data_IF_197833552869
#
_entry.id   IF_197833552869
#
_cell.length_a   1.000
_cell.length_b   1.000
_cell.length_c   1.000
_cell.angle_alpha   90.00
_cell.angle_beta   90.00
_cell.angle_gamma   90.00
#
_symmetry.space_group_name_H-M   'P 1'
#
loop_
_entity.id
_entity.type
_entity.pdbx_description
1 polymer ?
#
# COMPACT_ATOMS: atom_id res chain seq x y z
N UNK A 1 -16.34 -26.93 36.25
CA UNK A 1 -15.72 -25.45 35.74
C UNK A 1 -15.22 -24.43 36.75
N UNK A 2 -14.25 -24.57 36.60
CA UNK A 2 -13.59 -22.96 37.58
C UNK A 2 -14.75 -22.09 38.09
N UNK A 3 -15.09 -21.48 39.43
CA UNK A 3 -15.46 -19.68 39.29
C UNK A 3 -15.16 -18.67 38.83
N UNK A 4 -14.81 -17.78 38.78
CA UNK A 4 -14.10 -16.73 38.68
C UNK A 4 -13.46 -16.41 39.77
N UNK A 5 -13.87 -16.47 40.80
CA UNK A 5 -13.13 -16.45 42.50
C UNK A 5 -11.83 -17.59 42.72
N UNK A 6 -12.57 -18.84 41.94
CA UNK A 6 -11.38 -19.88 41.83
C UNK A 6 -9.87 -19.87 41.13
N UNK A 7 -10.37 -19.08 40.16
CA UNK A 7 -8.93 -18.75 39.03
C UNK A 7 -8.43 -17.85 39.39
N UNK A 8 -9.06 -16.17 40.27
CA UNK A 8 -8.30 -15.65 40.89
C UNK A 8 -7.44 -15.89 42.16
N UNK A 9 -7.62 -17.10 42.78
CA UNK A 9 -7.39 -17.75 44.19
C UNK A 9 -5.94 -19.04 43.66
N UNK A 10 -6.24 -19.35 42.56
CA UNK A 10 -4.97 -19.89 41.52
C UNK A 10 -4.18 -19.17 40.96
N UNK A 11 -4.04 -17.66 40.77
CA UNK A 11 -3.60 -16.98 40.69
C UNK A 11 -3.49 -16.13 38.98
N UNK A 12 -4.57 -17.32 38.31
CA UNK A 12 -5.05 -16.65 36.83
C UNK A 12 -5.64 -15.20 36.75
N UNK A 13 -5.02 -14.75 36.64
CA UNK A 13 -5.57 -13.14 35.87
C UNK A 13 -5.82 -13.04 34.37
N UNK A 14 -7.16 -12.41 34.78
CA UNK A 14 -8.19 -12.29 33.74
C UNK A 14 -7.35 -10.89 32.49
N UNK A 15 -6.84 -11.30 31.58
CA UNK A 15 -6.43 -10.19 30.61
C UNK A 15 -7.68 -10.14 29.28
N UNK A 16 -7.87 -9.08 29.14
CA UNK A 16 -9.01 -8.51 27.85
C UNK A 16 -8.22 -9.04 26.99
N UNK A 17 -9.23 -9.53 25.88
CA UNK A 17 -8.09 -9.54 24.47
C UNK A 17 -7.67 -8.16 24.43
N UNK A 18 -6.53 -8.35 23.37
CA UNK A 18 -5.99 -6.93 22.82
C UNK A 18 -6.93 -6.36 22.06
N UNK A 19 -7.35 -5.20 21.81
CA UNK A 19 -7.43 -4.39 21.03
C UNK A 19 -7.60 -4.49 19.68
N UNK A 20 -8.08 -5.04 18.37
CA UNK A 20 -8.27 -5.26 17.19
C UNK A 20 -7.76 -3.83 16.92
N UNK A 21 -6.77 -4.17 15.69
CA UNK A 21 -6.05 -3.22 15.15
C UNK A 21 -5.97 -3.47 13.96
N UNK A 22 -5.82 -3.01 12.81
CA UNK A 22 -5.16 -3.10 11.32
C UNK A 22 -3.63 -2.79 10.87
N UNK A 23 -3.14 -4.50 10.83
CA UNK A 23 -1.60 -4.71 10.32
C UNK A 23 -1.25 -4.02 9.32
N UNK A 24 -2.03 -3.28 8.36
CA UNK A 24 -1.40 -2.29 7.07
C UNK A 24 -1.01 -1.59 7.47
N UNK A 25 -1.81 -0.99 9.19
CA UNK A 25 -0.92 0.68 9.45
C UNK A 25 -0.79 0.93 10.72
N UNK A 26 -0.45 -0.27 11.21
CA UNK A 26 -0.40 -0.41 12.71
C UNK A 26 0.31 -1.72 13.16
N UNK A 27 1.70 -1.57 13.95
CA UNK A 27 2.04 -2.58 14.57
C UNK A 27 1.36 -3.68 15.78
N UNK A 28 0.73 -2.47 16.41
CA UNK A 28 -0.36 -2.70 17.63
C UNK A 28 -1.21 -1.71 17.74
N UNK A 29 -2.10 -2.37 18.70
CA UNK A 29 -3.48 -1.33 18.96
C UNK A 29 -3.33 0.48 18.81
N UNK A 30 -1.89 0.74 19.10
CA UNK A 30 -1.61 1.75 20.22
C UNK A 30 -0.65 2.52 19.13
N UNK A 31 0.24 1.99 18.34
CA UNK A 31 1.42 2.07 17.60
C UNK A 31 1.13 2.17 16.07
N UNK A 32 0.99 3.18 15.53
CA UNK A 32 1.21 3.59 14.29
C UNK A 32 2.62 3.06 13.43
N UNK A 33 2.27 2.58 12.26
CA UNK A 33 3.39 2.62 11.30
C UNK A 33 4.04 3.82 10.90
N UNK A 34 5.28 4.46 10.68
CA UNK A 34 5.46 5.24 9.91
C UNK A 34 4.78 5.95 8.69
N UNK A 35 4.58 6.78 8.23
CA UNK A 35 3.90 7.41 6.95
C UNK A 35 5.12 7.84 5.77
N UNK A 36 5.87 8.43 6.41
CA UNK A 36 7.16 8.60 5.34
C UNK A 36 8.34 8.15 6.35
N UNK A 37 9.64 7.99 5.09
CA UNK A 37 10.64 7.13 5.25
C UNK A 37 11.72 7.65 6.62
N UNK A 38 12.42 6.55 6.71
CA UNK A 38 12.83 6.97 7.86
C UNK A 38 14.52 6.48 7.90
N UNK A 39 15.42 6.91 8.80
CA UNK A 39 17.00 6.03 8.72
C UNK A 39 16.76 5.52 9.72
N UNK A 40 17.58 4.21 9.67
CA UNK A 40 17.51 2.81 10.22
C UNK A 40 18.79 3.63 10.88
N UNK A 41 17.99 2.96 12.76
CA UNK A 41 19.33 3.24 13.69
C UNK A 41 20.00 2.27 14.43
N UNK A 42 20.86 2.13 15.11
CA UNK A 42 20.99 0.86 15.95
C UNK A 42 20.33 1.06 17.44
N UNK A 43 20.46 0.35 18.09
CA UNK A 43 19.71 0.45 19.57
C UNK A 43 20.83 1.76 20.44
N UNK A 44 21.72 2.12 19.88
CA UNK A 44 22.87 3.28 20.62
C UNK A 44 22.47 4.33 19.82
N UNK A 45 21.46 4.45 19.04
CA UNK A 45 20.87 5.66 17.93
C UNK A 45 22.21 6.29 16.51
N UNK A 46 23.03 4.99 16.78
CA UNK A 46 23.77 5.35 15.73
C UNK A 46 23.67 4.80 13.68
N UNK A 47 23.72 5.44 12.95
CA UNK A 47 23.05 5.29 11.80
C UNK A 47 24.00 3.64 11.40
N UNK A 48 22.61 2.86 10.50
CA UNK A 48 22.72 1.71 10.41
C UNK A 48 23.22 1.86 8.50
N UNK A 49 24.30 1.44 8.20
CA UNK A 49 24.84 1.64 7.19
C UNK A 49 25.08 -0.13 6.51
N UNK A 50 24.78 -0.10 5.27
CA UNK A 50 24.45 -1.02 4.36
C UNK A 50 25.44 -0.28 2.76
N UNK A 51 26.55 -1.24 2.44
CA UNK A 51 27.72 -1.20 1.43
C UNK A 51 28.22 0.65 1.89
N UNK A 52 28.09 1.07 3.35
CA UNK A 52 28.61 2.72 3.49
C UNK A 52 27.44 3.47 3.20
N UNK A 53 26.27 2.67 2.78
CA UNK A 53 25.18 4.27 2.79
C UNK A 53 24.16 4.00 3.65
N UNK A 54 23.52 5.30 3.99
CA UNK A 54 22.48 4.75 5.17
C UNK A 54 20.85 4.27 4.73
N UNK A 55 20.97 3.01 5.43
CA UNK A 55 19.81 2.20 5.42
C UNK A 55 18.49 2.81 5.87
N UNK A 56 17.66 3.13 4.81
CA UNK A 56 16.45 3.97 5.39
C UNK A 56 15.27 2.90 5.31
N UNK A 57 14.19 2.95 6.77
CA UNK A 57 12.81 1.90 6.36
C UNK A 57 12.08 2.57 5.83
N UNK A 58 11.39 1.69 4.88
CA UNK A 58 10.55 2.43 3.91
C UNK A 58 9.49 2.88 4.82
N UNK A 59 8.55 4.08 5.12
CA UNK A 59 7.10 4.61 5.44
C UNK A 59 5.77 3.58 4.63
N UNK A 60 4.72 4.06 5.31
CA UNK A 60 3.67 3.43 4.73
C UNK A 60 3.51 3.88 3.14
N UNK A 61 3.63 5.38 2.95
CA UNK A 61 3.90 6.08 1.31
C UNK A 61 4.79 5.38 0.71
N UNK A 62 5.54 5.32 1.18
CA UNK A 62 6.95 4.41 -0.22
C UNK A 62 6.44 2.73 -0.17
N UNK A 63 6.45 2.24 0.41
CA UNK A 63 5.38 0.81 0.07
C UNK A 63 4.45 1.12 -0.17
N UNK A 64 3.61 1.95 -0.44
CA UNK A 64 2.02 1.77 -0.75
C UNK A 64 2.22 2.32 -2.71
N UNK A 65 3.01 3.22 -2.70
CA UNK A 65 3.48 3.35 -3.94
C UNK A 65 4.13 2.84 -4.53
N UNK A 66 4.96 1.65 -4.13
CA UNK A 66 5.72 0.13 -4.87
C UNK A 66 4.77 -0.16 -5.34
N UNK A 67 3.60 -0.63 -4.29
CA UNK A 67 2.14 -1.63 -4.82
C UNK A 67 1.54 -0.80 -5.77
N UNK A 68 1.34 0.16 -6.00
CA UNK A 68 0.17 1.04 -6.96
C UNK A 68 0.96 0.60 -7.95
N UNK A 69 2.54 1.09 -8.41
CA UNK A 69 3.13 0.53 -9.53
C UNK A 69 3.30 -0.99 -9.85
N UNK A 70 3.29 -1.73 -9.20
CA UNK A 70 3.20 -3.07 -9.40
C UNK A 70 2.21 -3.24 -10.13
N UNK A 71 0.80 -2.75 -9.95
CA UNK A 71 -0.99 -2.63 -9.93
C UNK A 71 -0.46 -2.48 -11.51
N UNK A 72 -0.46 -1.37 -11.59
CA UNK A 72 -0.25 -0.63 -12.99
C UNK A 72 0.54 -1.24 -13.45
N UNK A 73 1.90 -1.78 -13.74
CA UNK A 73 2.26 -2.91 -14.03
C UNK A 73 1.82 -4.10 -14.22
N UNK A 74 1.13 -4.41 -13.80
CA UNK A 74 0.29 -5.86 -13.88
C UNK A 74 -1.12 -5.76 -15.13
N UNK A 75 -1.85 -4.37 -14.98
CA UNK A 75 -2.88 -4.13 -15.66
C UNK A 75 -2.44 -3.61 -16.76
N UNK A 76 -0.81 -3.41 -17.08
CA UNK A 76 -0.63 -3.03 -18.56
C UNK A 76 -0.03 -4.08 -19.94
N UNK A 77 1.02 -5.35 -18.67
CA UNK A 77 1.03 -6.37 -19.10
C UNK A 77 0.55 -7.16 -19.93
N UNK A 78 -0.69 -7.78 -19.91
CA UNK A 78 -1.44 -8.17 -20.84
C UNK A 78 -1.67 -7.78 -22.35
N UNK A 79 -1.11 -6.40 -22.27
CA UNK A 79 -1.31 -5.50 -23.75
C UNK A 79 -0.18 -5.36 -24.42
N UNK A 80 1.16 -5.73 -23.29
CA UNK A 80 2.56 -5.11 -24.41
C UNK A 80 3.31 -5.71 -25.40
N UNK A 81 2.47 -6.85 -25.53
CA UNK A 81 2.54 -7.65 -26.68
C UNK A 81 2.27 -6.72 -27.86
N UNK A 82 0.96 -6.14 -27.85
CA UNK A 82 0.55 -5.34 -29.09
C UNK A 82 1.15 -4.00 -29.42
N UNK A 83 1.99 -3.44 -28.03
CA UNK A 83 2.84 -2.29 -28.26
C UNK A 83 4.06 -2.92 -29.09
N UNK A 84 4.24 -3.74 -28.79
CA UNK A 84 6.25 -4.65 -29.64
C UNK A 84 5.67 -4.98 -30.88
N UNK A 85 4.69 -5.56 -31.05
CA UNK A 85 4.22 -6.39 -32.39
C UNK A 85 3.86 -5.17 -33.58
N UNK A 86 3.32 -3.79 -33.04
CA UNK A 86 2.80 -2.37 -33.54
C UNK A 86 4.58 -1.61 -34.01
N UNK A 87 5.29 -2.15 -33.13
CA UNK A 87 6.84 -1.62 -33.59
C UNK A 87 7.34 -2.69 -34.61
N UNK A 88 7.16 -3.58 -34.59
CA UNK A 88 7.80 -4.75 -35.57
C UNK A 88 6.91 -4.63 -36.83
N UNK A 89 5.93 -4.82 -36.75
CA UNK A 89 4.81 -5.42 -38.17
C UNK A 89 4.18 -4.41 -38.40
N UNK A 90 3.94 -3.48 -39.50
CA UNK A 90 3.96 -2.43 -40.19
C UNK A 90 2.39 -2.38 -40.77
N UNK A 91 1.86 -3.41 -40.54
CA UNK A 91 0.44 -3.29 -41.37
C UNK A 91 -0.46 -3.84 -39.81
N UNK A 92 0.51 -3.73 -38.66
CA UNK A 92 -0.48 -4.43 -37.20
C UNK A 92 -0.64 -2.85 -36.39
N UNK A 93 -1.52 -2.41 -36.25
CA UNK A 93 -1.67 -1.13 -35.32
C UNK A 93 -2.80 -2.03 -33.94
N UNK A 94 -2.52 -1.18 -32.98
CA UNK A 94 -3.04 -1.90 -31.77
C UNK A 94 -4.18 -0.90 -32.11
N UNK A 95 -5.38 -1.43 -31.04
CA UNK A 95 -6.55 -0.96 -31.14
C UNK A 95 -6.50 0.17 -30.34
N UNK A 96 -7.49 1.37 -30.54
CA UNK A 96 -7.92 2.74 -30.03
C UNK A 96 -8.40 2.39 -28.27
N UNK A 97 -8.94 1.78 -28.49
CA UNK A 97 -9.47 1.36 -26.87
C UNK A 97 -8.75 1.02 -26.06
N UNK A 98 -7.71 0.06 -26.41
CA UNK A 98 -6.33 -0.81 -25.80
C UNK A 98 -5.35 0.67 -25.76
N UNK A 99 -5.41 1.78 -26.61
CA UNK A 99 -4.24 2.47 -26.20
C UNK A 99 -5.07 3.61 -25.39
N UNK A 100 -6.42 3.63 -25.24
CA UNK A 100 -6.53 4.99 -24.45
C UNK A 100 -7.10 4.11 -23.05
N UNK A 101 -6.90 3.07 -22.21
CA UNK A 101 -7.31 2.67 -21.14
C UNK A 101 -5.62 2.06 -20.62
N UNK A 102 -4.49 1.95 -21.40
CA UNK A 102 -3.12 1.66 -20.95
C UNK A 102 -3.08 3.36 -20.67
N UNK A 103 -3.51 4.56 -21.58
CA UNK A 103 -3.30 5.66 -21.10
C UNK A 103 -3.88 5.99 -19.78
N UNK A 104 -4.84 5.48 -19.07
CA UNK A 104 -5.80 5.71 -17.90
C UNK A 104 -5.30 4.95 -16.78
N UNK A 105 -4.78 4.42 -17.18
CA UNK A 105 -4.23 3.30 -16.15
C UNK A 105 -2.63 4.26 -15.91
N UNK A 106 -2.52 4.76 -16.79
CA UNK A 106 -0.64 5.84 -16.28
C UNK A 106 -1.31 6.65 -15.50
N UNK A 107 -2.09 7.83 -15.67
CA UNK A 107 -2.69 8.44 -15.11
C UNK A 107 -3.98 8.18 -14.09
N UNK A 108 -4.55 6.76 -14.07
CA UNK A 108 -4.67 6.50 -12.48
C UNK A 108 -3.80 6.53 -11.38
N UNK A 109 -2.76 5.76 -11.91
CA UNK A 109 -1.28 5.16 -11.09
C UNK A 109 -0.76 7.08 -10.57
N UNK A 110 -0.33 7.75 -11.26
CA UNK A 110 -0.20 9.14 -10.77
C UNK A 110 -0.82 9.54 -10.04
N UNK A 111 -2.36 9.82 -10.30
CA UNK A 111 -3.37 10.15 -9.55
C UNK A 111 -3.27 9.38 -8.02
N UNK A 112 -3.26 8.25 -8.05
CA UNK A 112 -3.37 7.38 -6.73
C UNK A 112 -1.87 7.94 -6.12
N UNK A 113 -0.75 7.58 -6.54
CA UNK A 113 0.44 8.10 -6.31
C UNK A 113 0.92 9.42 -5.38
N UNK A 114 -0.16 10.65 -6.21
CA UNK A 114 -0.41 11.69 -5.84
C UNK A 114 -1.91 11.85 -4.22
N UNK A 115 -2.37 10.93 -4.59
CA UNK A 115 -3.18 10.82 -3.31
C UNK A 115 -2.80 10.71 -1.90
N UNK A 116 -1.73 9.90 -2.24
CA UNK A 116 -0.44 9.01 -1.32
C UNK A 116 0.27 9.94 -0.52
N UNK A 117 0.87 10.37 -1.74
CA UNK A 117 1.74 11.90 -1.27
C UNK A 117 1.20 13.38 -0.30
N UNK A 118 0.31 12.92 -0.77
CA UNK A 118 -0.84 14.33 -0.59
C UNK A 118 -1.35 13.73 1.29
N UNK A 119 -1.50 12.70 1.80
CA UNK A 119 -1.94 12.49 3.04
C UNK A 119 -1.07 13.14 4.28
N UNK A 120 -1.63 14.05 4.70
CA UNK A 120 -0.46 14.97 6.09
C UNK A 120 -0.69 14.02 7.24
N UNK A 121 -1.26 13.00 7.80
CA UNK A 121 -1.42 12.17 8.75
C UNK A 121 -2.17 11.28 8.55
N UNK A 122 -1.97 9.71 9.26
CA UNK A 122 -1.97 9.12 9.36
C UNK A 122 -3.92 8.22 9.27
N UNK A 123 -4.83 9.74 9.52
CA UNK A 123 -5.96 9.14 9.51
C UNK A 123 -6.31 9.53 8.18
N UNK A 124 -5.48 10.67 7.25
CA UNK A 124 -6.17 10.96 6.06
C UNK A 124 -5.65 9.79 5.05
N UNK A 125 -4.15 8.82 5.76
CA UNK A 125 -3.52 7.78 4.70
C UNK A 125 -5.05 6.89 4.90
N UNK A 126 -5.55 6.44 5.99
CA UNK A 126 -6.31 5.24 6.33
C UNK A 126 -7.69 5.65 5.19
N UNK A 127 -8.06 6.87 5.31
CA UNK A 127 -9.25 7.24 4.53
C UNK A 127 -9.08 7.10 2.94
N UNK A 128 -7.61 6.99 2.50
CA UNK A 128 -7.71 5.99 0.95
C UNK A 128 -8.09 5.12 0.79
N UNK A 129 -8.17 3.77 1.63
CA UNK A 129 -8.92 2.94 1.65
C UNK A 129 -10.09 2.82 1.88
N UNK A 130 -11.24 3.59 2.07
CA UNK A 130 -12.49 3.83 2.65
C UNK A 130 -13.17 4.21 1.09
N UNK A 131 -13.94 2.98 0.52
CA UNK A 131 -14.88 3.15 -0.61
C UNK A 131 -15.50 4.49 -0.08
N UNK A 132 -16.52 5.04 -0.85
CA UNK A 132 -17.29 5.68 -0.91
C UNK A 132 -18.29 4.55 -1.44
N UNK A 133 -19.69 4.82 -0.94
CA UNK A 133 -21.10 4.39 -1.28
C UNK A 133 -21.14 3.53 -2.80
N UNK A 134 -20.84 4.72 -3.52
CA UNK A 134 -21.14 4.99 -5.00
C UNK A 134 -19.78 4.54 -6.08
N UNK A 135 -18.52 4.25 -5.51
CA UNK A 135 -17.55 4.52 -5.56
C UNK A 135 -16.20 3.23 -5.67
N UNK A 136 -15.54 3.74 -5.85
CA UNK A 136 -13.46 2.96 -5.46
C UNK A 136 -13.23 3.57 -3.95
N UNK A 137 -12.27 2.77 -3.39
CA UNK A 137 -11.61 3.82 -3.02
C UNK A 137 -10.49 4.20 -3.33
N UNK A 138 -9.90 5.78 -3.15
CA UNK A 138 -9.08 6.34 -3.84
C UNK A 138 -7.64 5.55 -3.89
N UNK A 139 -7.54 4.76 -3.36
CA UNK A 139 -6.43 4.12 -3.33
C UNK A 139 -6.07 3.03 -4.32
N UNK A 140 -7.41 2.44 -4.89
CA UNK A 140 -7.66 1.50 -5.50
C UNK A 140 -8.96 1.87 -7.14
N UNK A 141 -8.94 3.60 -7.52
CA UNK A 141 -9.40 4.12 -8.59
C UNK A 141 -8.92 3.49 -9.87
N UNK A 142 -8.68 2.43 -9.86
CA UNK A 142 -8.41 1.92 -11.72
C UNK A 142 -9.65 2.01 -12.53
N UNK A 143 -9.32 2.28 -14.05
CA UNK A 143 -10.29 2.17 -14.92
C UNK A 143 -10.74 0.31 -15.08
N UNK A 144 -11.73 0.67 -15.83
CA UNK A 144 -12.26 -1.21 -15.78
C UNK A 144 -11.49 -1.28 -16.93
N UNK A 145 -11.45 -2.90 -17.26
CA UNK A 145 -10.69 -3.59 -18.21
C UNK A 145 -11.71 -3.78 -18.96
N UNK A 146 -10.56 -3.38 -20.24
CA UNK A 146 -11.83 -3.39 -21.96
C UNK A 146 -11.60 -4.74 -22.65
#
# INVERSE_FOLDING_TARGET
RWSDDEKVAAGLVWADDPAPFDNRFYWDANTPKALDDVNAVDEDGNPVLEDGEQMVILGLKSQWKLIIKQQASGLLSPTDWMIIKAQEVSDYYVPAGILAYRADVRTASNTIEAAVDSAADHSSFIALFDAPEDGKAPIADWPDEV
#
